data_IF_594874680255
#
_entry.id   IF_594874680255
#
_cell.length_a   1.000
_cell.length_b   1.000
_cell.length_c   1.000
_cell.angle_alpha   90.00
_cell.angle_beta   90.00
_cell.angle_gamma   90.00
#
_symmetry.space_group_name_H-M   'P 1'
#
loop_
_entity.id
_entity.type
_entity.pdbx_description
1 polymer ?
#
# COMPACT_ATOMS: atom_id res chain seq x y z
N UNK A 1 -0.99 -14.77 -18.18
CA UNK A 1 -1.72 -15.48 -18.92
C UNK A 1 -3.37 -15.30 -18.31
N UNK A 2 -4.38 -15.40 -19.04
CA UNK A 2 -5.65 -14.83 -17.84
C UNK A 2 -6.39 -16.39 -18.24
N UNK A 3 -7.10 -16.42 -16.69
CA UNK A 3 -7.67 -17.27 -16.62
C UNK A 3 -9.33 -17.29 -15.75
N UNK A 4 -10.44 -17.71 -16.30
CA UNK A 4 -11.63 -17.45 -15.73
C UNK A 4 -11.56 -17.84 -14.18
N UNK A 5 -12.59 -17.14 -13.27
CA UNK A 5 -12.21 -18.44 -12.02
C UNK A 5 -13.87 -17.72 -11.82
N UNK A 6 -14.63 -18.88 -11.57
CA UNK A 6 -16.17 -19.03 -11.25
C UNK A 6 -16.55 -19.30 -9.83
N UNK A 7 -16.88 -18.53 -9.29
CA UNK A 7 -17.00 -18.15 -7.47
C UNK A 7 -18.29 -18.71 -7.29
N UNK A 8 -18.85 -19.58 -5.99
CA UNK A 8 -20.09 -19.42 -5.52
C UNK A 8 -20.55 -18.95 -4.45
N UNK A 9 -21.33 -17.67 -4.85
CA UNK A 9 -21.28 -16.56 -3.77
C UNK A 9 -23.15 -16.20 -3.20
N UNK A 10 -23.70 -15.24 -2.40
CA UNK A 10 -24.61 -15.42 -2.14
C UNK A 10 -24.83 -14.04 -2.75
N UNK A 11 -25.92 -14.42 -3.93
CA UNK A 11 -26.69 -13.17 -4.66
C UNK A 11 -26.65 -11.81 -4.06
N UNK A 12 -27.14 -11.67 -2.70
CA UNK A 12 -27.14 -10.11 -2.00
C UNK A 12 -25.72 -9.54 -2.42
N UNK A 13 -24.79 -10.38 -2.03
CA UNK A 13 -23.57 -9.86 -2.12
C UNK A 13 -22.85 -9.32 -3.17
N UNK A 14 -23.33 -10.40 -4.18
CA UNK A 14 -22.91 -9.92 -5.84
C UNK A 14 -23.76 -8.61 -5.83
N UNK A 15 -24.20 -8.57 -5.88
CA UNK A 15 -25.58 -7.05 -5.92
C UNK A 15 -24.90 -5.96 -4.95
N UNK A 16 -24.46 -5.70 -4.00
CA UNK A 16 -23.80 -5.03 -3.38
C UNK A 16 -22.55 -4.91 -3.56
N UNK A 17 -21.83 -5.81 -4.16
CA UNK A 17 -20.55 -5.31 -4.56
C UNK A 17 -20.14 -4.98 -5.94
N UNK A 18 -21.31 -4.95 -7.06
CA UNK A 18 -21.52 -4.40 -7.97
C UNK A 18 -22.45 -3.18 -7.85
N UNK A 19 -23.04 -2.46 -6.94
CA UNK A 19 -23.38 -0.96 -6.96
C UNK A 19 -21.46 -0.41 -6.40
N UNK A 20 -21.01 -0.80 -5.26
CA UNK A 20 -19.79 -0.45 -4.67
C UNK A 20 -18.72 -0.05 -6.49
N UNK A 21 -19.14 -1.49 -6.93
CA UNK A 21 -18.33 -0.99 -7.87
C UNK A 21 -18.42 -0.01 -8.98
N UNK A 22 -19.57 0.21 -9.14
CA UNK A 22 -20.12 0.90 -10.29
C UNK A 22 -19.98 2.53 -10.04
N UNK A 23 -20.01 2.73 -8.32
CA UNK A 23 -19.97 4.10 -7.41
C UNK A 23 -18.41 4.37 -7.40
N UNK A 24 -17.37 2.99 -7.12
CA UNK A 24 -16.36 3.49 -7.70
C UNK A 24 -15.31 3.46 -9.34
N UNK A 25 -16.49 3.84 -10.01
CA UNK A 25 -16.10 3.40 -11.27
C UNK A 25 -14.91 2.71 -11.78
N UNK A 26 -15.34 1.38 -11.03
CA UNK A 26 -14.08 -0.08 -11.08
C UNK A 26 -14.88 -0.91 -11.20
N UNK A 27 -14.54 -2.08 -12.02
CA UNK A 27 -15.20 -3.61 -12.23
C UNK A 27 -15.18 -4.36 -11.00
N UNK A 28 -16.12 -5.36 -11.19
CA UNK A 28 -16.19 -6.35 -9.82
C UNK A 28 -14.55 -7.11 -9.94
N UNK A 29 -14.52 -7.32 -11.24
CA UNK A 29 -13.44 -8.29 -11.57
C UNK A 29 -11.95 -7.66 -11.10
N UNK A 30 -12.13 -6.83 -11.50
CA UNK A 30 -10.55 -5.89 -11.02
C UNK A 30 -10.68 -5.96 -9.48
N UNK A 31 -11.67 -5.45 -8.68
CA UNK A 31 -12.22 -5.33 -6.98
C UNK A 31 -11.44 -6.87 -6.56
N UNK A 32 -11.89 -7.92 -7.09
CA UNK A 32 -11.09 -9.29 -6.63
C UNK A 32 -10.16 -9.67 -7.25
N UNK A 33 -9.35 -9.32 -8.36
CA UNK A 33 -7.99 -9.26 -8.48
C UNK A 33 -6.97 -9.11 -7.96
N UNK A 34 -7.37 -7.17 -7.43
CA UNK A 34 -6.25 -6.52 -6.78
C UNK A 34 -6.59 -7.36 -5.38
N UNK A 35 -7.48 -7.86 -4.48
CA UNK A 35 -7.73 -8.51 -3.18
C UNK A 35 -7.12 -9.48 -2.85
N UNK A 36 -6.84 -10.54 -4.30
CA UNK A 36 -6.37 -11.59 -4.49
C UNK A 36 -4.74 -11.36 -4.35
N UNK A 37 -4.65 -10.28 -5.46
CA UNK A 37 -3.16 -9.72 -5.22
C UNK A 37 -2.30 -9.45 -4.05
N UNK A 38 -3.25 -8.78 -3.17
CA UNK A 38 -2.22 -8.05 -1.99
C UNK A 38 -2.64 -9.32 -0.61
N UNK A 39 -3.22 -9.91 -1.36
CA UNK A 39 -3.33 -11.01 -0.17
C UNK A 39 -2.02 -12.35 -0.38
N UNK A 40 -1.85 -12.31 -1.66
CA UNK A 40 -0.76 -13.35 -2.28
C UNK A 40 0.37 -12.77 -2.44
N UNK A 41 0.73 -11.35 -2.28
CA UNK A 41 2.25 -11.24 -2.60
C UNK A 41 2.82 -10.72 -0.91
N UNK A 42 1.89 -10.72 0.13
CA UNK A 42 2.44 -10.58 1.38
C UNK A 42 3.22 -11.95 2.16
N UNK A 43 2.60 -12.94 1.09
CA UNK A 43 3.80 -13.85 1.39
C UNK A 43 5.11 -14.31 0.91
N UNK A 44 5.15 -13.53 -0.17
CA UNK A 44 6.53 -13.47 -0.81
C UNK A 44 7.17 -12.54 -0.26
N UNK A 45 7.28 -11.94 0.87
CA UNK A 45 7.82 -10.51 1.00
C UNK A 45 8.29 -10.73 2.44
N UNK A 46 8.48 -11.76 2.97
CA UNK A 46 9.68 -12.20 4.78
C UNK A 46 10.12 -11.15 4.63
N UNK A 47 11.79 -10.92 3.32
CA UNK A 47 12.40 -10.25 3.29
C UNK A 47 12.77 -8.79 2.80
N UNK A 48 11.86 -8.13 1.67
CA UNK A 48 12.06 -6.93 1.70
C UNK A 48 10.35 -6.10 1.97
N UNK A 49 10.83 -5.10 2.93
CA UNK A 49 9.40 -4.09 2.80
C UNK A 49 9.80 -3.30 1.98
N UNK A 50 9.42 -3.42 0.70
CA UNK A 50 9.76 -2.55 -0.51
C UNK A 50 8.64 -1.03 -0.48
N UNK A 51 9.65 0.03 -0.06
CA UNK A 51 8.94 1.30 0.11
C UNK A 51 8.40 1.55 -1.21
N UNK A 52 7.83 2.08 -1.59
CA UNK A 52 6.93 2.26 -2.60
C UNK A 52 8.46 3.32 -3.40
N UNK A 53 7.84 3.02 -4.78
CA UNK A 53 8.52 4.21 -5.81
C UNK A 53 8.61 5.40 -5.50
N UNK A 54 7.41 6.08 -5.22
CA UNK A 54 7.27 7.43 -4.73
C UNK A 54 8.23 7.93 -3.42
N UNK A 55 7.89 7.22 -2.59
CA UNK A 55 8.71 7.23 -1.10
C UNK A 55 9.87 7.09 -1.43
N UNK A 56 10.48 6.26 -2.21
CA UNK A 56 11.97 5.86 -2.78
C UNK A 56 12.15 7.18 -3.38
N UNK A 57 11.62 7.92 -4.04
CA UNK A 57 12.04 9.24 -4.58
C UNK A 57 12.71 10.06 -3.71
N UNK A 58 11.55 10.12 -2.84
CA UNK A 58 11.11 11.22 -1.74
C UNK A 58 12.49 10.87 -0.64
N UNK A 59 13.15 9.66 -0.58
CA UNK A 59 14.15 9.41 0.59
C UNK A 59 15.09 9.59 -0.71
N UNK A 60 15.61 9.43 -1.84
CA UNK A 60 16.68 9.94 -2.46
C UNK A 60 17.02 11.12 -2.47
N UNK A 61 16.36 12.19 -1.42
CA UNK A 61 16.57 13.65 -1.63
C UNK A 61 17.76 13.94 -0.76
N UNK A 62 19.06 13.83 -1.03
CA UNK A 62 20.75 14.56 -1.12
C UNK A 62 21.07 14.34 0.38
N UNK A 63 20.89 13.34 0.99
CA UNK A 63 21.60 12.44 2.07
C UNK A 63 21.84 11.05 2.26
N UNK A 64 22.95 10.43 1.88
CA UNK A 64 23.13 9.09 2.93
C UNK A 64 23.00 9.47 4.56
N UNK A 65 21.83 8.65 4.78
CA UNK A 65 21.33 8.86 6.46
C UNK A 65 22.56 7.87 7.24
N UNK A 66 23.30 8.33 7.89
CA UNK A 66 24.34 8.05 8.94
C UNK A 66 23.68 7.12 9.51
N UNK A 67 24.63 6.05 9.45
CA UNK A 67 24.02 4.34 10.40
C UNK A 67 24.03 4.60 11.79
N UNK A 68 24.30 5.84 12.62
CA UNK A 68 24.04 5.95 13.85
C UNK A 68 23.27 7.43 13.80
N UNK A 69 22.43 7.38 12.90
CA UNK A 69 21.28 8.62 12.73
C UNK A 69 20.46 8.54 13.85
N UNK A 70 20.21 8.96 14.88
CA UNK A 70 18.95 9.19 15.85
C UNK A 70 17.78 10.63 15.68
N UNK A 71 17.05 9.94 14.87
CA UNK A 71 16.00 10.68 14.45
C UNK A 71 14.87 10.93 15.40
N UNK A 72 14.78 10.96 16.46
CA UNK A 72 14.69 11.16 18.09
C UNK A 72 15.02 12.42 18.39
N UNK A 73 16.32 12.31 18.31
CA UNK A 73 16.97 13.78 18.71
C UNK A 73 16.97 14.68 17.78
N UNK A 74 17.11 14.21 16.56
CA UNK A 74 17.32 15.46 15.68
C UNK A 74 15.94 16.24 15.22
N UNK A 75 14.85 15.47 15.83
CA UNK A 75 13.48 15.79 15.96
C UNK A 75 13.36 16.86 17.02
N UNK A 76 13.80 16.48 18.42
CA UNK A 76 13.63 17.13 19.15
C UNK A 76 14.62 18.54 19.37
N UNK A 77 15.63 18.51 18.64
CA UNK A 77 16.61 19.59 18.54
C UNK A 77 15.76 20.83 17.48
N UNK A 78 15.55 19.46 16.36
CA UNK A 78 14.48 21.03 15.59
C UNK A 78 13.27 21.67 15.97
N UNK A 79 12.23 21.08 16.61
CA UNK A 79 11.10 21.57 17.08
C UNK A 79 11.60 22.53 18.61
N UNK A 80 12.60 22.14 19.49
CA UNK A 80 13.16 22.93 20.22
C UNK A 80 14.27 24.54 19.71
N UNK A 81 14.72 24.18 18.54
CA UNK A 81 14.92 25.57 17.63
C UNK A 81 13.83 26.37 17.09
N UNK A 82 12.46 25.64 16.64
CA UNK A 82 11.35 26.08 15.81
C UNK A 82 10.52 26.81 17.17
N UNK A 83 10.83 26.28 17.92
CA UNK A 83 9.89 26.97 19.22
C UNK A 83 10.54 28.09 20.07
N UNK A 84 11.66 28.28 19.46
CA UNK A 84 12.38 29.41 20.60
C UNK A 84 12.66 30.53 19.82
#
# INVERSE_FOLDING_TARGET
>A
MDAKLTLKLDKSVIEKAKIYAAEHKHSLSLLVENYLKAITESEKKENTKEISSFIKSLSIGKGEVPVDFDYKKDRQDYLSQKYK
#
